data_IF_368290516285
#
_entry.id   IF_368290516285
#
_cell.length_a   1.000
_cell.length_b   1.000
_cell.length_c   1.000
_cell.angle_alpha   90.00
_cell.angle_beta   90.00
_cell.angle_gamma   90.00
#
_symmetry.space_group_name_H-M   'P 1'
#
loop_
_entity.id
_entity.type
_entity.pdbx_description
1 polymer ?
#
# COMPACT_ATOMS: atom_id res chain seq x y z
N UNK A 1 48.53 3.46 -8.14
CA UNK A 1 47.83 4.33 -8.32
C UNK A 1 46.13 3.39 -8.75
N UNK A 2 45.67 3.86 -7.04
CA UNK A 2 44.22 2.97 -6.88
C UNK A 2 43.65 4.03 -7.70
N UNK A 3 42.96 3.18 -8.90
CA UNK A 3 41.18 3.89 -9.73
C UNK A 3 40.20 3.55 -8.50
N UNK A 4 39.81 5.18 -8.61
CA UNK A 4 38.60 5.57 -7.91
C UNK A 4 37.44 4.57 -8.79
N UNK A 5 36.76 3.95 -8.23
CA UNK A 5 35.52 3.07 -9.00
C UNK A 5 34.56 4.20 -8.37
N UNK A 6 34.02 4.75 -9.43
CA UNK A 6 33.02 5.84 -9.15
C UNK A 6 31.61 5.25 -8.96
N UNK A 7 31.15 5.37 -7.76
CA UNK A 7 29.61 4.63 -7.33
C UNK A 7 29.01 5.38 -7.89
N UNK A 8 28.64 4.69 -9.37
CA UNK A 8 27.53 5.90 -10.21
C UNK A 8 26.44 5.64 -9.16
N UNK A 9 25.59 6.71 -8.62
CA UNK A 9 24.87 6.98 -7.87
C UNK A 9 23.74 6.04 -8.37
N UNK A 10 22.71 4.97 -8.25
CA UNK A 10 21.67 4.39 -9.08
C UNK A 10 20.92 5.47 -9.19
N UNK A 11 20.29 6.07 -9.96
CA UNK A 11 19.60 7.08 -10.18
C UNK A 11 18.03 6.42 -10.04
N UNK A 12 17.62 7.74 -9.31
CA UNK A 12 16.54 7.47 -8.82
C UNK A 12 15.09 6.50 -9.60
N UNK A 13 14.90 5.55 -8.68
CA UNK A 13 14.04 4.02 -9.62
C UNK A 13 13.05 4.70 -9.97
N UNK A 14 12.26 6.10 -9.64
CA UNK A 14 10.77 6.48 -10.16
C UNK A 14 10.71 6.95 -11.42
N UNK A 15 10.74 6.55 -12.02
CA UNK A 15 10.59 7.23 -13.59
C UNK A 15 9.30 7.93 -14.26
N UNK A 16 8.31 7.43 -13.10
CA UNK A 16 7.03 8.36 -13.09
C UNK A 16 6.62 9.04 -12.11
N UNK A 17 5.84 9.87 -11.76
CA UNK A 17 5.19 10.51 -11.07
C UNK A 17 4.23 9.72 -9.69
N UNK A 18 4.13 10.07 -8.65
CA UNK A 18 3.40 9.43 -7.71
C UNK A 18 2.18 9.37 -7.85
N UNK A 19 1.35 10.58 -8.34
CA UNK A 19 0.43 10.27 -9.36
C UNK A 19 -0.16 9.13 -10.26
N UNK A 20 0.77 9.11 -10.95
CA UNK A 20 1.02 8.05 -12.23
C UNK A 20 0.33 6.84 -11.46
N UNK A 21 0.95 6.47 -11.14
CA UNK A 21 0.28 4.74 -10.41
C UNK A 21 -1.17 4.78 -9.78
N UNK A 22 -1.44 5.77 -9.08
CA UNK A 22 -2.90 5.80 -8.43
C UNK A 22 -3.83 5.80 -9.78
N UNK A 23 -3.87 6.55 -10.75
CA UNK A 23 -4.36 6.97 -11.71
C UNK A 23 -4.51 5.83 -12.75
N UNK A 24 -3.49 4.98 -12.99
CA UNK A 24 -3.37 3.63 -13.82
C UNK A 24 -3.93 2.97 -13.05
N UNK A 25 -3.69 2.17 -11.36
CA UNK A 25 -4.34 1.62 -11.06
C UNK A 25 -5.93 1.69 -10.91
N UNK A 26 -6.89 3.31 -10.57
CA UNK A 26 -7.95 3.19 -11.25
C UNK A 26 -8.54 2.78 -12.05
N UNK A 27 -7.58 3.19 -13.16
CA UNK A 27 -7.93 2.48 -14.78
C UNK A 27 -7.97 1.19 -14.99
N UNK A 28 -7.03 0.64 -14.43
CA UNK A 28 -7.36 -1.15 -14.51
C UNK A 28 -8.42 -1.71 -13.83
N UNK A 29 -8.54 -0.89 -12.59
CA UNK A 29 -9.46 -1.60 -11.59
C UNK A 29 -10.86 -1.40 -12.50
N UNK A 30 -11.11 0.03 -13.17
CA UNK A 30 -12.44 0.18 -14.14
C UNK A 30 -12.11 -1.13 -14.99
N UNK A 31 -11.25 -1.57 -15.76
CA UNK A 31 -11.05 -2.47 -16.90
C UNK A 31 -11.84 -3.98 -16.11
N UNK A 32 -11.07 -4.27 -14.99
CA UNK A 32 -11.01 -5.58 -14.38
C UNK A 32 -12.75 -5.81 -13.79
N UNK A 33 -12.94 -4.74 -13.46
CA UNK A 33 -14.30 -4.82 -12.92
C UNK A 33 -15.40 -5.72 -13.62
N UNK A 34 -16.23 -6.81 -12.68
CA UNK A 34 -16.98 -7.79 -13.19
C UNK A 34 -18.19 -7.10 -13.47
N UNK A 35 -18.94 -7.92 -14.74
CA UNK A 35 -20.41 -7.18 -14.98
C UNK A 35 -21.08 -7.17 -13.49
N UNK A 36 -22.07 -5.95 -13.67
CA UNK A 36 -22.77 -6.10 -12.39
C UNK A 36 -24.16 -6.98 -12.15
N UNK A 37 -23.89 -7.94 -12.69
CA UNK A 37 -24.81 -9.23 -12.69
C UNK A 37 -23.76 -10.56 -12.10
N UNK A 38 -22.83 -10.23 -12.06
CA UNK A 38 -21.35 -11.17 -12.02
C UNK A 38 -21.31 -11.66 -10.18
N UNK A 39 -21.97 -12.99 -10.08
CA UNK A 39 -21.82 -13.20 -8.63
C UNK A 39 -20.54 -13.52 -7.93
N UNK A 40 -19.35 -13.14 -8.79
CA UNK A 40 -17.95 -13.68 -8.44
C UNK A 40 -17.36 -12.31 -7.67
N UNK A 41 -17.14 -12.74 -6.67
CA UNK A 41 -16.74 -12.35 -5.35
C UNK A 41 -15.16 -11.71 -6.61
N UNK A 42 -15.14 -10.46 -5.98
CA UNK A 42 -14.25 -9.65 -6.74
C UNK A 42 -13.42 -8.41 -5.62
N UNK A 43 -12.16 -8.76 -5.28
CA UNK A 43 -11.57 -8.07 -4.22
C UNK A 43 -10.49 -7.14 -5.11
N UNK A 44 -10.04 -6.39 -4.25
CA UNK A 44 -8.86 -5.21 -4.78
C UNK A 44 -8.64 -4.56 -3.75
N UNK A 45 -7.50 -4.20 -3.80
CA UNK A 45 -6.29 -3.73 -2.52
C UNK A 45 -5.59 -2.60 -3.73
N UNK A 46 -5.22 -0.99 -2.76
CA UNK A 46 -4.20 -0.26 -3.35
C UNK A 46 -3.23 0.16 -1.68
N UNK A 47 -2.33 0.08 -2.11
CA UNK A 47 -0.98 0.17 -0.99
C UNK A 47 -0.26 1.49 -1.52
N UNK A 48 -0.41 2.65 -0.36
CA UNK A 48 1.11 3.43 -0.48
C UNK A 48 1.56 3.24 0.49
N UNK A 49 3.05 3.54 0.12
CA UNK A 49 3.65 3.73 1.19
C UNK A 49 4.04 4.99 1.50
N UNK A 50 2.98 5.96 1.99
CA UNK A 50 3.07 7.31 1.83
C UNK A 50 4.11 8.33 0.74
N UNK A 51 3.97 7.72 -0.49
CA UNK A 51 4.83 8.24 -1.32
C UNK A 51 3.51 8.97 -2.35
N UNK A 52 2.61 8.99 -2.26
CA UNK A 52 1.12 9.56 -2.82
C UNK A 52 1.54 11.07 -2.07
N UNK A 53 2.00 12.20 -3.10
CA UNK A 53 1.32 13.83 -2.18
C UNK A 53 0.14 14.12 -1.61
N UNK A 54 -0.14 15.03 -0.36
CA UNK A 54 -1.82 14.68 0.05
C UNK A 54 -3.03 14.97 -0.86
N UNK A 55 -2.87 16.42 -1.66
CA UNK A 55 -3.62 16.57 -2.99
C UNK A 55 -4.16 15.36 -3.59
N UNK A 56 -3.25 14.26 -3.97
CA UNK A 56 -3.30 12.69 -4.76
C UNK A 56 -4.14 11.52 -4.00
N UNK A 57 -3.26 11.93 -2.47
CA UNK A 57 -4.19 10.85 -1.23
C UNK A 57 -5.75 11.19 -1.38
N UNK A 58 -5.74 12.66 -1.35
CA UNK A 58 -7.69 13.51 -1.49
C UNK A 58 -7.92 12.92 -2.48
N UNK A 59 -7.33 13.25 -3.42
CA UNK A 59 -8.06 12.10 -4.62
C UNK A 59 -8.08 11.06 -4.91
N UNK A 60 -7.41 10.38 -4.04
CA UNK A 60 -7.47 8.92 -4.28
C UNK A 60 -8.78 8.17 -3.51
N UNK A 61 -8.83 8.95 -2.42
CA UNK A 61 -10.02 8.87 -1.54
C UNK A 61 -11.41 9.12 -1.44
N UNK A 62 -11.53 10.56 -2.53
CA UNK A 62 -12.64 11.31 -2.24
C UNK A 62 -13.27 10.91 -4.09
N UNK A 63 -12.32 10.69 -4.99
CA UNK A 63 -12.43 10.25 -6.61
C UNK A 63 -12.45 9.12 -7.08
N UNK A 64 -11.40 8.45 -6.56
CA UNK A 64 -11.19 7.35 -7.17
C UNK A 64 -11.55 5.74 -6.50
N UNK A 65 -11.53 6.23 -5.56
CA UNK A 65 -11.48 5.15 -4.46
C UNK A 65 -12.72 4.82 -4.03
N UNK A 66 -13.53 6.09 -3.69
CA UNK A 66 -14.49 6.50 -2.68
C UNK A 66 -14.67 5.84 -1.12
N UNK A 67 -13.60 5.41 -0.59
CA UNK A 67 -13.52 5.29 0.08
C UNK A 67 -11.90 5.75 1.10
N UNK A 68 -12.53 6.28 2.50
CA UNK A 68 -10.79 6.55 3.28
C UNK A 68 -9.68 5.58 3.45
N UNK A 69 -8.29 6.05 3.55
CA UNK A 69 -7.62 4.61 4.07
C UNK A 69 -7.09 4.48 5.09
N UNK A 70 -7.06 3.46 5.25
CA UNK A 70 -7.02 2.30 6.11
C UNK A 70 -5.20 2.86 6.22
N UNK A 71 -4.97 3.53 7.55
CA UNK A 71 -3.56 3.36 7.80
C UNK A 71 -2.62 2.63 8.66
N UNK A 72 -1.65 1.60 8.41
CA UNK A 72 -1.50 0.59 8.92
C UNK A 72 0.61 0.85 9.31
N UNK A 73 0.46 0.99 10.44
CA UNK A 73 1.31 1.17 11.30
C UNK A 73 2.58 -0.57 11.27
N UNK A 74 3.60 0.06 10.64
CA UNK A 74 4.70 -0.92 11.15
C UNK A 74 5.50 -0.82 12.20
N UNK A 75 5.56 -1.38 13.67
CA UNK A 75 5.48 -1.38 14.85
C UNK A 75 6.98 -2.72 14.87
N UNK A 76 8.00 -1.83 15.53
CA UNK A 76 8.97 -2.80 15.89
C UNK A 76 9.47 -2.22 17.44
N UNK A 77 8.95 -3.36 18.12
CA UNK A 77 9.72 -3.63 19.62
C UNK A 77 9.25 -1.96 20.28
N UNK A 78 7.63 -2.27 20.23
CA UNK A 78 6.80 -1.05 20.34
C UNK A 78 6.84 0.83 19.75
N UNK A 79 8.29 0.77 18.87
CA UNK A 79 8.45 2.25 17.88
C UNK A 79 7.77 2.08 16.79
N UNK A 80 6.93 2.94 16.07
CA UNK A 80 6.50 3.36 14.81
C UNK A 80 7.80 3.54 13.76
N UNK A 81 8.03 2.24 13.09
CA UNK A 81 8.89 2.39 12.12
C UNK A 81 8.72 3.29 10.59
N UNK A 82 7.36 2.78 10.20
CA UNK A 82 6.94 3.51 9.27
C UNK A 82 5.20 3.26 9.35
N UNK A 83 4.25 3.73 8.57
CA UNK A 83 3.04 3.51 7.85
C UNK A 83 3.12 3.35 6.79
N UNK A 84 1.55 2.55 6.22
CA UNK A 84 0.82 2.51 4.96
C UNK A 84 0.04 3.10 4.68
N UNK A 85 -0.50 3.60 3.49
CA UNK A 85 -1.85 3.62 3.59
C UNK A 85 -2.82 2.48 2.81
N UNK A 86 -3.49 1.87 2.53
CA UNK A 86 -4.33 0.78 1.77
C UNK A 86 -5.94 1.14 1.89
N UNK A 87 -6.20 1.24 0.73
CA UNK A 87 -7.36 1.37 0.17
C UNK A 87 -8.11 -0.06 -0.60
N UNK A 88 -9.07 -0.56 -0.10
CA UNK A 88 -9.74 -1.55 -0.63
C UNK A 88 -11.09 -1.89 -0.11
N UNK A 89 -11.54 -3.48 -0.87
CA UNK A 89 -12.76 -3.80 -0.61
C UNK A 89 -12.76 -5.09 0.01
N UNK A 90 -11.36 -5.44 0.76
CA UNK A 90 -11.16 -6.86 1.19
C UNK A 90 -11.86 -6.86 2.67
N UNK A 91 -13.05 -7.88 2.98
CA UNK A 91 -13.74 -7.27 4.38
C UNK A 91 -12.57 -6.86 6.12
N UNK A 92 -11.22 -7.94 5.46
CA UNK A 92 -10.73 -7.44 7.08
C UNK A 92 -10.42 -5.98 7.35
N UNK A 93 -10.32 -5.17 6.13
CA UNK A 93 -9.90 -3.46 6.36
C UNK A 93 -11.39 -2.97 6.50
N UNK A 94 -12.52 -3.55 6.28
CA UNK A 94 -13.47 -2.68 7.37
C UNK A 94 -13.81 -3.00 8.98
N UNK A 95 -13.49 -4.52 9.09
CA UNK A 95 -14.11 -4.89 10.31
C UNK A 95 -13.24 -4.82 11.51
N UNK A 96 -12.05 -4.54 11.14
CA UNK A 96 -10.94 -4.90 12.60
C UNK A 96 -10.45 -3.34 12.69
N UNK A 97 -9.94 -2.57 11.74
CA UNK A 97 -8.86 -1.65 11.91
C UNK A 97 -9.17 -0.02 12.05
N UNK A 98 -9.71 0.55 12.69
CA UNK A 98 -9.52 1.94 13.46
C UNK A 98 -7.78 1.32 14.08
N UNK A 99 -7.20 1.21 13.62
CA UNK A 99 -5.58 1.21 14.16
C UNK A 99 -5.54 1.81 15.29
N UNK A 100 -4.81 1.57 16.69
CA UNK A 100 -4.68 3.11 17.45
C UNK A 100 -4.53 4.05 16.46
N UNK A 101 -5.54 4.96 16.73
CA UNK A 101 -4.77 6.31 16.35
C UNK A 101 -3.31 6.97 17.04
N UNK A 102 -2.22 5.95 16.69
CA UNK A 102 -0.93 6.84 17.27
C UNK A 102 -0.65 7.98 16.45
N UNK A 103 -0.54 9.05 17.77
CA UNK A 103 -0.40 10.48 17.51
C UNK A 103 0.74 10.11 16.85
N UNK A 104 1.20 10.21 15.78
CA UNK A 104 2.65 10.18 14.74
C UNK A 104 2.43 11.21 14.05
N UNK A 105 3.01 11.71 13.18
CA UNK A 105 3.27 12.62 12.48
C UNK A 105 3.78 12.03 11.27
N UNK A 106 2.59 11.12 10.25
CA UNK A 106 2.64 11.12 8.70
C UNK A 106 3.81 11.68 7.97
N UNK A 107 4.19 12.78 8.38
CA UNK A 107 4.69 13.54 7.52
C UNK A 107 6.50 13.37 7.67
N UNK A 108 6.68 13.33 9.32
CA UNK A 108 7.69 12.89 9.71
C UNK A 108 7.93 11.28 9.41
N UNK A 109 6.87 10.70 8.92
CA UNK A 109 7.12 8.83 8.78
C UNK A 109 7.90 8.83 7.37
N UNK A 110 6.98 9.66 6.68
CA UNK A 110 7.16 9.53 4.95
C UNK A 110 8.79 10.42 4.48
N UNK A 111 9.17 11.07 5.38
CA UNK A 111 10.82 11.79 5.31
C UNK A 111 11.61 10.44 6.14
N UNK A 112 10.99 9.83 6.61
CA UNK A 112 12.10 8.70 7.65
C UNK A 112 11.90 7.22 6.43
N UNK A 113 10.92 7.29 5.70
CA UNK A 113 10.86 5.89 4.50
C UNK A 113 11.55 6.53 3.56
N UNK A 114 11.73 7.71 3.41
CA UNK A 114 12.50 8.55 2.00
C UNK A 114 13.67 7.84 2.29
N UNK A 115 14.54 8.38 3.18
CA UNK A 115 15.67 8.17 4.02
C UNK A 115 16.41 6.07 4.42
N UNK A 116 14.89 5.57 4.17
CA UNK A 116 15.04 4.32 4.75
C UNK A 116 14.60 3.81 3.22
N UNK A 117 15.43 2.21 3.45
CA UNK A 117 14.97 1.20 2.25
C UNK A 117 13.72 0.51 2.53
N UNK A 118 13.09 0.89 2.88
CA UNK A 118 11.54 0.33 3.17
C UNK A 118 11.39 -0.84 2.68
N UNK A 119 12.17 -2.06 2.49
CA UNK A 119 11.90 -3.42 1.39
C UNK A 119 11.01 -4.04 1.72
N UNK A 120 10.31 -4.67 0.21
CA UNK A 120 8.77 -5.14 -0.03
C UNK A 120 8.85 -6.56 1.01
N UNK A 121 9.72 -6.97 1.52
CA UNK A 121 9.47 -8.44 2.24
C UNK A 121 9.22 -8.12 3.77
N UNK A 122 9.30 -6.29 4.90
CA UNK A 122 8.31 -5.66 5.55
C UNK A 122 6.97 -5.65 5.06
N UNK A 123 6.53 -4.76 4.03
CA UNK A 123 5.24 -4.33 3.53
C UNK A 123 5.13 -6.21 3.28
N UNK A 124 5.07 -6.94 2.91
CA UNK A 124 4.71 -8.39 2.75
C UNK A 124 3.93 -8.68 4.14
N UNK A 125 5.08 -9.03 5.07
CA UNK A 125 4.85 -9.29 6.51
C UNK A 125 3.49 -8.66 7.00
N UNK A 126 3.64 -7.21 6.46
CA UNK A 126 2.34 -6.13 7.76
C UNK A 126 1.27 -6.36 7.07
N UNK A 127 1.07 -6.91 5.50
CA UNK A 127 -0.31 -6.78 4.74
C UNK A 127 -0.51 -8.35 4.59
N UNK A 128 -0.11 -9.31 4.79
CA UNK A 128 -0.24 -10.49 4.98
C UNK A 128 -1.73 -10.70 5.83
N UNK A 129 -1.66 -10.11 7.19
CA UNK A 129 -2.99 -10.53 8.14
C UNK A 129 -4.55 -9.86 7.26
N UNK A 130 -4.38 -9.24 6.29
CA UNK A 130 -5.62 -8.95 5.56
C UNK A 130 -5.81 -9.85 4.53
N UNK A 131 -5.15 -11.05 4.04
CA UNK A 131 -5.66 -11.57 3.08
C UNK A 131 -6.28 -12.94 3.89
N UNK A 132 -5.82 -12.85 5.16
CA UNK A 132 -6.38 -14.21 5.70
C UNK A 132 -7.88 -14.47 5.27
N UNK A 133 -9.19 -14.09 5.57
CA UNK A 133 -10.28 -13.81 4.57
C UNK A 133 -10.61 -14.45 3.52
N UNK A 134 -9.82 -14.26 2.87
CA UNK A 134 -9.48 -14.77 1.41
C UNK A 134 -9.45 -16.21 1.39
N UNK A 135 -9.66 -16.82 2.45
CA UNK A 135 -9.39 -18.25 2.34
C UNK A 135 -10.83 -18.66 2.11
N UNK A 136 -11.95 -18.09 2.72
CA UNK A 136 -13.20 -18.39 2.61
C UNK A 136 -13.75 -17.99 1.37
N UNK A 137 -12.90 -17.37 0.23
CA UNK A 137 -13.50 -17.15 -1.27
C UNK A 137 -12.85 -18.05 -2.29
N UNK A 138 -11.52 -18.23 -1.73
CA UNK A 138 -10.95 -18.88 -2.68
C UNK A 138 -10.04 -20.88 -2.29
N UNK A 139 -9.92 -21.53 -3.01
CA UNK A 139 -9.52 -22.54 -2.75
C UNK A 139 -7.64 -22.26 -2.42
N UNK A 140 -7.80 -22.99 -1.42
CA UNK A 140 -6.25 -22.81 -0.78
C UNK A 140 -5.54 -23.93 -1.43
N UNK A 141 -4.41 -23.79 -2.06
CA UNK A 141 -3.03 -24.67 -2.04
C UNK A 141 -2.72 -25.85 -1.13
N UNK A 142 -2.22 -26.82 -1.12
CA UNK A 142 -2.12 -27.32 -0.08
C UNK A 142 -0.38 -26.97 -0.35
N UNK A 143 0.46 -27.28 1.41
CA UNK A 143 1.46 -26.52 1.53
C UNK A 143 1.98 -27.33 0.52
N UNK A 144 3.14 -26.91 -0.02
CA UNK A 144 4.40 -27.85 -0.86
C UNK A 144 5.58 -28.10 -0.09
#
# INVERSE_FOLDING_TARGET
MRSKCERRVLGSPRRHSSKTYGIQYHRLLSYARPAGDSQKPFFWMFVDNLVLEDEVSDAATFRFFETNPLIVYDVQNGAVMSAVQVWGNIPSLNSKYSAPLWTVDLVQLRENLRNSNFVGTRLAKLLKKFFVPMREYFRCLPPS
#
